data_IF_649461749339
#
_entry.id   IF_649461749339
#
_cell.length_a   1.000
_cell.length_b   1.000
_cell.length_c   1.000
_cell.angle_alpha   90.00
_cell.angle_beta   90.00
_cell.angle_gamma   90.00
#
_symmetry.space_group_name_H-M   'P 1'
#
loop_
_entity.id
_entity.type
_entity.pdbx_description
1 polymer ?
#
# COMPACT_ATOMS: atom_id res chain seq x y z
N UNK A 1 5.00 1.37 13.64
CA UNK A 1 4.39 0.19 14.23
C UNK A 1 3.76 0.02 13.36
N UNK A 2 2.88 0.92 12.09
CA UNK A 2 2.22 -0.03 11.11
C UNK A 2 2.66 -0.98 10.12
N UNK A 3 3.91 -0.73 9.95
CA UNK A 3 4.82 -2.07 9.27
C UNK A 3 4.58 -2.92 9.75
N UNK A 4 5.10 -3.14 11.65
CA UNK A 4 5.47 -4.34 12.14
C UNK A 4 3.99 -4.70 12.58
N UNK A 5 2.96 -4.17 12.75
CA UNK A 5 1.52 -4.48 12.85
C UNK A 5 0.90 -5.56 11.61
N UNK A 6 1.41 -4.72 10.30
CA UNK A 6 0.84 -5.34 8.95
C UNK A 6 1.98 -7.05 9.19
N UNK A 7 2.87 -6.62 9.24
CA UNK A 7 3.93 -8.26 9.13
C UNK A 7 3.38 -9.14 10.43
N UNK A 8 3.12 -8.89 11.43
CA UNK A 8 2.36 -10.11 12.63
C UNK A 8 1.17 -10.47 12.23
N UNK A 9 0.47 -9.77 11.52
CA UNK A 9 -1.04 -10.39 10.83
C UNK A 9 -0.96 -10.95 9.13
N UNK A 10 0.29 -10.55 8.90
CA UNK A 10 0.60 -11.77 7.50
C UNK A 10 1.52 -12.95 7.87
N UNK A 11 1.78 -13.46 8.95
CA UNK A 11 2.53 -14.52 9.40
C UNK A 11 3.62 -14.19 9.91
N UNK A 12 4.22 -12.86 10.37
CA UNK A 12 5.10 -12.83 10.97
C UNK A 12 5.08 -12.44 12.85
N UNK A 13 5.27 -13.75 13.78
CA UNK A 13 4.44 -13.57 14.89
C UNK A 13 5.26 -12.92 16.14
N UNK A 14 4.30 -12.38 17.09
CA UNK A 14 5.36 -12.06 18.02
C UNK A 14 5.62 -10.76 18.08
N UNK A 15 5.74 -9.94 16.94
CA UNK A 15 6.39 -9.03 16.42
C UNK A 15 5.88 -7.79 17.96
N UNK A 16 4.91 -7.65 17.67
CA UNK A 16 4.39 -6.08 19.24
C UNK A 16 4.94 -6.63 20.46
N UNK A 17 4.35 -7.58 20.72
CA UNK A 17 4.96 -8.12 22.32
C UNK A 17 6.14 -8.31 21.86
N UNK A 18 7.57 -8.61 21.41
CA UNK A 18 8.89 -8.61 21.62
C UNK A 18 9.33 -7.28 21.51
N UNK A 19 8.47 -6.43 20.49
CA UNK A 19 9.43 -4.94 20.61
C UNK A 19 9.40 -3.89 21.73
N UNK A 20 8.11 -4.26 22.74
CA UNK A 20 7.83 -3.66 23.94
C UNK A 20 9.06 -4.02 25.30
N UNK A 21 9.17 -5.29 25.02
CA UNK A 21 10.62 -5.77 25.41
C UNK A 21 12.29 -5.65 25.29
N UNK A 22 11.91 -4.55 24.16
CA UNK A 22 13.25 -4.22 23.56
C UNK A 22 13.80 -2.60 24.45
N UNK A 23 15.29 -3.26 24.58
CA UNK A 23 16.44 -2.31 24.98
C UNK A 23 16.34 -1.32 23.93
N UNK A 24 16.31 0.24 24.82
CA UNK A 24 15.99 1.28 23.44
C UNK A 24 17.24 1.61 22.64
N UNK A 25 18.19 0.65 22.57
CA UNK A 25 19.13 0.88 21.82
C UNK A 25 19.06 -0.15 20.28
N UNK A 26 18.32 -1.35 20.42
CA UNK A 26 17.82 -2.06 19.82
C UNK A 26 15.88 -2.00 19.10
N UNK A 27 15.28 -1.20 19.58
CA UNK A 27 14.06 -0.31 19.01
C UNK A 27 14.51 0.28 18.53
N UNK A 28 15.49 1.66 18.77
CA UNK A 28 16.06 2.61 17.57
C UNK A 28 16.25 1.96 16.61
N UNK A 29 17.78 0.76 16.71
CA UNK A 29 17.69 -0.22 15.32
C UNK A 29 16.71 -0.43 14.43
N UNK A 30 15.52 -1.23 15.42
CA UNK A 30 14.32 -1.82 14.33
C UNK A 30 13.65 0.02 13.72
N UNK A 31 13.59 0.67 14.63
CA UNK A 31 13.16 2.14 13.97
C UNK A 31 13.79 1.99 12.36
N UNK A 32 15.33 2.10 12.36
CA UNK A 32 16.25 2.18 11.36
C UNK A 32 15.95 1.18 9.98
N UNK A 33 15.64 -0.18 10.63
CA UNK A 33 15.10 -1.13 9.60
C UNK A 33 13.67 -0.65 9.16
N UNK A 34 12.87 -0.74 9.37
CA UNK A 34 11.88 -0.21 9.39
C UNK A 34 11.83 0.81 8.09
N UNK A 35 12.86 2.59 8.37
CA UNK A 35 13.08 3.37 7.56
C UNK A 35 13.33 2.50 5.83
N UNK A 36 14.22 1.90 5.89
CA UNK A 36 14.91 0.58 5.13
C UNK A 36 13.73 0.46 4.74
N UNK A 37 13.03 -0.61 5.00
CA UNK A 37 11.84 -1.19 4.45
C UNK A 37 10.81 -0.16 3.42
N UNK A 38 10.44 0.97 4.01
CA UNK A 38 9.87 2.07 3.63
C UNK A 38 10.56 2.45 2.28
N UNK A 39 12.12 3.38 2.34
CA UNK A 39 12.77 3.11 1.18
C UNK A 39 12.67 2.39 0.06
N UNK A 40 13.05 1.22 0.67
CA UNK A 40 12.94 0.04 -0.72
C UNK A 40 11.57 -0.27 -1.07
N UNK A 41 10.73 -0.28 -0.86
CA UNK A 41 9.28 0.30 -1.39
C UNK A 41 9.15 1.27 -1.95
N UNK A 42 10.11 2.57 -1.78
CA UNK A 42 9.74 3.65 -2.32
C UNK A 42 10.85 3.48 -3.85
N UNK A 43 11.65 3.21 -3.45
CA UNK A 43 13.49 3.11 -4.72
C UNK A 43 12.80 1.60 -5.89
N UNK A 44 13.42 2.17 -7.09
CA UNK A 44 13.06 0.58 -7.63
C UNK A 44 14.38 -0.14 -7.32
N UNK A 45 15.53 -0.18 -7.29
CA UNK A 45 16.69 -0.42 -7.66
C UNK A 45 17.15 0.04 -5.91
N UNK A 46 16.68 -0.22 -4.79
CA UNK A 46 17.66 -0.66 -3.87
C UNK A 46 18.65 -1.54 -3.79
N UNK A 47 19.83 -1.13 -3.16
CA UNK A 47 20.51 -1.95 -2.87
C UNK A 47 20.47 -3.26 -1.65
N UNK A 48 20.10 -4.35 -2.22
CA UNK A 48 19.47 -5.26 -0.93
C UNK A 48 21.04 -5.98 -0.44
N UNK A 49 21.73 -5.29 1.20
CA UNK A 49 22.55 -5.68 1.37
C UNK A 49 22.67 -7.76 1.29
N UNK A 50 23.92 -8.21 1.29
CA UNK A 50 24.14 -9.84 1.24
C UNK A 50 22.93 -10.72 2.34
N UNK A 51 23.00 -9.57 3.76
CA UNK A 51 21.95 -10.48 4.65
C UNK A 51 20.83 -10.00 4.55
N UNK A 52 20.06 -9.66 3.49
CA UNK A 52 19.15 -9.17 3.62
C UNK A 52 18.44 -8.01 4.17
N UNK A 53 19.33 -7.37 4.81
CA UNK A 53 19.38 -6.13 5.05
C UNK A 53 18.14 -5.53 6.73
N UNK A 54 17.79 -6.53 7.41
CA UNK A 54 17.23 -6.98 8.47
C UNK A 54 17.24 -7.85 9.69
N UNK A 55 18.54 -8.08 10.32
CA UNK A 55 18.88 -8.58 10.68
C UNK A 55 18.12 -8.69 12.62
N UNK A 56 17.54 -7.26 12.97
CA UNK A 56 16.93 -7.14 14.03
C UNK A 56 15.40 -7.76 13.87
N UNK A 57 14.98 -6.85 13.03
CA UNK A 57 13.55 -7.99 12.25
C UNK A 57 13.29 -9.26 12.08
N UNK A 58 14.67 -9.91 11.57
CA UNK A 58 14.48 -11.03 11.64
C UNK A 58 14.80 -12.26 12.69
N UNK A 59 15.55 -11.68 13.92
CA UNK A 59 15.84 -12.23 14.59
C UNK A 59 14.84 -11.93 16.17
N UNK A 60 14.15 -11.29 15.70
CA UNK A 60 12.58 -11.03 16.66
C UNK A 60 11.86 -12.04 16.24
N UNK A 61 11.52 -11.65 14.92
CA UNK A 61 9.92 -12.90 13.72
C UNK A 61 10.99 -14.47 13.68
N UNK A 62 12.05 -14.46 13.93
CA UNK A 62 12.85 -16.27 13.45
C UNK A 62 11.91 -16.46 12.26
N UNK A 63 11.94 -15.53 11.48
CA UNK A 63 11.63 -15.79 9.96
C UNK A 63 12.40 -15.41 8.94
N UNK A 64 12.62 -16.04 7.53
CA UNK A 64 13.48 -15.33 6.92
C UNK A 64 12.12 -13.82 6.45
N UNK A 65 12.93 -12.75 6.52
CA UNK A 65 12.55 -11.28 6.24
C UNK A 65 13.82 -10.79 5.32
N UNK A 66 13.42 -9.86 4.01
CA UNK A 66 14.39 -9.36 3.74
C UNK A 66 13.73 -8.13 2.66
N UNK A 67 14.62 -7.15 2.78
CA UNK A 67 14.23 -6.53 1.52
C UNK A 67 14.12 -6.66 -0.03
N UNK A 68 14.25 -7.62 0.18
CA UNK A 68 14.19 -8.10 -1.21
C UNK A 68 12.66 -8.67 -1.42
N UNK A 69 11.88 -9.16 0.09
CA UNK A 69 10.63 -9.01 -0.15
C UNK A 69 9.90 -8.11 -0.33
N UNK A 70 10.15 -7.12 0.32
CA UNK A 70 9.64 -5.95 0.21
C UNK A 70 9.42 -5.18 -1.27
N UNK A 71 10.65 -5.33 -1.99
CA UNK A 71 10.93 -4.54 -3.61
C UNK A 71 9.50 -5.46 -4.13
N UNK A 72 9.71 -7.03 -3.73
CA UNK A 72 8.66 -8.05 -4.76
C UNK A 72 7.17 -7.67 -4.26
N UNK A 73 6.96 -7.27 -2.95
CA UNK A 73 5.17 -7.18 -2.28
C UNK A 73 5.03 -5.52 -1.73
N UNK A 74 5.56 -5.08 -2.79
CA UNK A 74 6.01 -3.29 -2.65
C UNK A 74 4.02 -3.27 -2.64
N UNK A 75 3.16 -3.28 -3.61
CA UNK A 75 1.95 -2.98 -3.59
C UNK A 75 1.24 -3.81 -2.49
N UNK A 76 1.32 -4.50 -2.44
CA UNK A 76 0.84 -5.33 -1.05
C UNK A 76 1.12 -4.68 0.19
N UNK A 77 2.24 -4.46 0.16
CA UNK A 77 2.83 -3.77 1.82
C UNK A 77 2.27 -2.70 2.26
N UNK A 78 2.63 -1.79 0.62
CA UNK A 78 2.02 -0.41 0.70
C UNK A 78 0.41 -0.26 0.96
N UNK A 79 -0.78 -0.98 0.30
CA UNK A 79 -2.23 -1.04 0.89
C UNK A 79 -2.54 -1.56 2.15
N UNK A 80 -1.39 -2.62 2.60
CA UNK A 80 -1.38 -3.29 3.88
C UNK A 80 -0.89 -2.28 5.20
N UNK A 81 -0.36 -1.64 4.88
CA UNK A 81 0.43 -0.68 5.77
C UNK A 81 -0.83 0.69 5.78
N UNK A 82 -1.45 1.23 4.45
CA UNK A 82 -2.51 2.12 4.79
C UNK A 82 -3.56 1.61 5.15
N UNK A 83 -3.96 0.30 5.37
CA UNK A 83 -5.01 0.00 5.86
C UNK A 83 -4.62 -0.06 7.41
N UNK A 84 -3.39 -0.54 7.94
CA UNK A 84 -3.21 -0.86 9.58
C UNK A 84 -3.33 1.12 10.29
N UNK A 85 -3.02 1.65 9.30
CA UNK A 85 -2.88 3.38 9.44
C UNK A 85 -4.16 3.61 9.59
N UNK A 86 -5.06 3.13 9.04
CA UNK A 86 -6.33 3.94 9.05
C UNK A 86 -6.97 3.04 9.64
N UNK A 87 -7.17 1.71 10.07
CA UNK A 87 -8.03 1.32 11.18
C UNK A 87 -7.82 0.74 12.18
N UNK A 88 -6.08 0.77 12.93
CA UNK A 88 -5.65 0.18 14.03
C UNK A 88 -5.01 1.95 14.31
N UNK A 89 -3.72 2.25 13.65
CA UNK A 89 -3.16 3.63 14.37
C UNK A 89 -4.43 4.60 14.78
N UNK A 90 -4.97 5.09 13.55
CA UNK A 90 -6.06 6.15 13.95
C UNK A 90 -6.76 6.38 14.81
N UNK A 91 -6.86 4.56 15.79
CA UNK A 91 -7.98 4.11 16.78
C UNK A 91 -7.24 4.66 17.62
N UNK A 92 -6.08 3.45 17.96
CA UNK A 92 -4.94 3.72 19.10
C UNK A 92 -4.50 5.03 19.44
N UNK A 93 -3.67 5.69 18.33
CA UNK A 93 -3.48 6.88 18.83
C UNK A 93 -4.27 8.12 18.56
N UNK A 94 -5.61 8.13 18.82
CA UNK A 94 -6.91 9.27 18.74
C UNK A 94 -6.58 10.23 20.07
N UNK A 95 -6.54 9.68 21.21
CA UNK A 95 -5.69 10.64 22.25
C UNK A 95 -4.88 11.62 21.41
N UNK A 96 -3.45 11.24 21.19
CA UNK A 96 -2.41 12.00 20.61
C UNK A 96 -2.90 12.77 19.34
N UNK A 97 -3.64 12.40 18.45
CA UNK A 97 -3.91 12.87 17.02
C UNK A 97 -5.23 14.30 17.82
N UNK A 98 -6.21 13.87 18.63
CA UNK A 98 -7.20 14.67 19.37
C UNK A 98 -6.55 16.32 19.98
N UNK A 99 -5.11 15.50 20.66
CA UNK A 99 -4.30 16.59 21.26
C UNK A 99 -3.32 17.33 20.46
N UNK A 100 -3.19 17.16 19.01
CA UNK A 100 -2.74 17.65 17.78
C UNK A 100 -3.74 18.66 17.04
N UNK A 101 -5.12 17.86 17.12
CA UNK A 101 -6.19 18.16 16.38
C UNK A 101 -6.56 20.05 17.20
N UNK A 102 -6.33 19.56 18.76
CA UNK A 102 -7.03 20.48 19.23
C UNK A 102 -6.93 21.94 19.38
N UNK A 103 -4.93 21.79 19.60
CA UNK A 103 -4.25 23.00 19.25
C UNK A 103 -4.14 23.52 17.98
N UNK A 104 -4.70 22.93 16.69
CA UNK A 104 -4.70 23.07 15.45
C UNK A 104 -6.29 23.65 15.07
N UNK A 105 -7.52 23.73 15.61
CA UNK A 105 -8.76 24.11 16.22
C UNK A 105 -8.40 25.68 16.64
N UNK A 106 -7.85 25.25 18.00
CA UNK A 106 -7.40 26.95 18.53
C UNK A 106 -7.17 28.06 17.77
N UNK A 107 -6.36 27.18 16.81
CA UNK A 107 -5.83 28.18 15.14
C UNK A 107 -6.68 28.34 14.30
N UNK A 108 -7.49 27.78 14.36
CA UNK A 108 -8.54 27.41 12.58
C UNK A 108 -9.86 28.94 13.31
N UNK A 109 -10.21 28.66 14.82
CA UNK A 109 -11.45 29.43 15.10
C UNK A 109 -10.85 30.49 15.33
N UNK A 110 -9.39 30.80 15.37
CA UNK A 110 -9.10 32.52 14.99
C UNK A 110 -9.50 32.69 13.71
N UNK A 111 -9.72 32.19 12.85
CA UNK A 111 -9.35 32.51 11.30
C UNK A 111 -10.83 32.06 10.37
N UNK A 112 -11.91 31.55 10.64
CA UNK A 112 -12.54 31.05 10.19
C UNK A 112 -14.27 30.49 10.79
N UNK A 113 -14.82 30.87 11.53
CA UNK A 113 -16.28 30.70 12.18
C UNK A 113 -17.04 30.13 11.53
N UNK A 114 -16.37 28.87 10.55
CA UNK A 114 -17.24 27.62 10.29
C UNK A 114 -17.56 26.15 11.27
N UNK A 115 -18.32 25.68 10.90
CA UNK A 115 -19.16 24.61 11.49
C UNK A 115 -18.09 22.83 11.32
N UNK A 116 -18.04 22.57 13.15
CA UNK A 116 -17.22 22.04 13.36
C UNK A 116 -17.19 20.21 12.89
N UNK A 117 -18.22 19.81 12.38
CA UNK A 117 -18.83 18.57 12.69
C UNK A 117 -17.97 17.64 11.36
N UNK A 118 -17.07 17.95 10.30
CA UNK A 118 -16.71 17.17 9.19
C UNK A 118 -15.11 17.50 9.35
N UNK A 119 -14.38 17.44 10.09
CA UNK A 119 -13.24 17.46 10.19
C UNK A 119 -11.80 16.74 9.62
N UNK A 120 -11.86 16.41 8.40
CA UNK A 120 -11.02 15.39 7.64
C UNK A 120 -9.25 16.05 8.11
N UNK A 121 -8.74 15.47 8.82
CA UNK A 121 -7.32 16.07 9.61
C UNK A 121 -6.32 15.42 8.46
N UNK A 122 -5.68 15.96 8.11
CA UNK A 122 -4.08 16.22 7.05
C UNK A 122 -3.10 16.13 8.21
N UNK A 123 -2.93 14.40 8.11
CA UNK A 123 -1.63 14.35 8.89
C UNK A 123 -0.27 14.61 8.14
N UNK A 124 1.05 15.92 8.85
CA UNK A 124 2.08 16.12 8.19
C UNK A 124 2.85 14.84 7.78
N UNK A 125 3.08 15.19 6.34
CA UNK A 125 3.57 14.22 5.64
C UNK A 125 2.66 13.50 4.72
N UNK A 126 1.29 13.95 4.55
CA UNK A 126 0.25 13.37 3.90
C UNK A 126 -0.55 14.99 2.83
N UNK A 127 -0.86 14.57 1.47
CA UNK A 127 -0.72 12.82 0.86
C UNK A 127 0.40 12.37 0.42
N UNK A 128 0.97 11.41 1.36
CA UNK A 128 2.45 11.46 1.23
C UNK A 128 2.62 10.23 -0.48
N UNK A 129 3.66 10.40 -0.62
CA UNK A 129 3.77 10.03 -2.35
C UNK A 129 3.92 8.09 -2.53
N UNK A 130 3.92 7.32 -1.31
CA UNK A 130 3.55 6.17 -1.34
C UNK A 130 2.28 5.74 -0.69
N UNK A 131 1.70 6.51 0.00
CA UNK A 131 0.58 6.04 0.51
C UNK A 131 -0.80 6.75 0.48
N UNK A 132 -0.59 7.90 -0.60
CA UNK A 132 -1.50 9.06 -0.45
C UNK A 132 -2.24 9.76 0.27
N UNK A 133 -3.30 10.16 0.05
CA UNK A 133 -3.93 11.05 0.88
C UNK A 133 -4.86 9.89 2.21
N UNK A 134 -4.53 10.59 3.38
CA UNK A 134 -5.31 9.55 4.98
C UNK A 134 -5.98 10.13 5.06
N UNK A 135 -7.21 10.24 5.08
CA UNK A 135 -8.47 10.21 6.26
C UNK A 135 -8.57 9.73 7.28
N UNK A 136 -9.16 10.31 8.56
CA UNK A 136 -9.24 9.83 9.82
C UNK A 136 -10.47 10.45 9.99
N UNK A 137 -11.63 9.61 10.11
CA UNK A 137 -12.60 10.48 11.05
C UNK A 137 -12.71 9.83 12.33
N UNK A 138 -13.15 10.92 12.91
CA UNK A 138 -12.03 11.06 14.66
C UNK A 138 -14.17 10.69 15.15
N UNK A 139 -15.14 10.43 14.93
CA UNK A 139 -16.19 10.17 14.99
C UNK A 139 -16.77 9.28 16.46
N UNK A 140 -16.21 8.12 15.76
CA UNK A 140 -16.02 6.87 17.02
C UNK A 140 -14.55 6.76 17.88
N UNK A 141 -13.78 8.01 18.17
CA UNK A 141 -12.94 7.73 18.91
C UNK A 141 -13.10 6.36 20.59
N UNK A 142 -12.98 5.60 20.67
CA UNK A 142 -12.70 4.66 21.55
C UNK A 142 -11.63 5.20 22.00
N UNK A 143 -11.05 5.31 22.84
CA UNK A 143 -9.60 5.38 23.50
C UNK A 143 -9.14 3.36 23.68
N UNK A 144 -8.55 3.14 22.44
CA UNK A 144 -8.46 1.45 22.41
C UNK A 144 -7.16 1.28 22.75
N UNK A 145 -7.26 0.71 23.70
CA UNK A 145 -5.40 -0.01 24.28
C UNK A 145 -5.01 -1.38 22.95
N UNK A 146 -3.55 -1.65 22.69
CA UNK A 146 -3.50 -2.57 21.67
C UNK A 146 -3.59 -4.11 21.88
N UNK A 147 -3.88 -4.29 23.68
CA UNK A 147 -4.44 -5.52 24.36
C UNK A 147 -6.31 -5.33 23.98
N UNK A 148 -6.70 -4.37 23.30
CA UNK A 148 -7.94 -4.76 23.27
C UNK A 148 -8.42 -5.48 22.08
N UNK A 149 -9.30 -6.53 21.98
CA UNK A 149 -9.65 -7.18 20.78
C UNK A 149 -10.39 -6.51 19.90
N UNK A 150 -10.99 -5.61 20.10
CA UNK A 150 -12.00 -4.86 19.16
C UNK A 150 -11.30 -3.79 18.44
N UNK A 151 -9.51 -3.71 18.18
CA UNK A 151 -8.74 -3.38 17.34
C UNK A 151 -8.55 -4.38 16.90
N UNK A 152 -8.88 -5.77 16.77
CA UNK A 152 -8.71 -6.49 15.96
C UNK A 152 -9.40 -7.44 15.33
N UNK A 153 -11.20 -6.60 15.91
CA UNK A 153 -12.35 -7.02 15.04
C UNK A 153 -13.13 -6.11 14.15
N UNK A 154 -12.85 -6.48 13.27
CA UNK A 154 -12.92 -5.91 11.69
C UNK A 154 -12.45 -6.09 10.90
N UNK A 155 -12.35 -5.31 9.71
CA UNK A 155 -11.38 -5.52 9.02
C UNK A 155 -9.92 -5.56 8.73
N UNK A 156 -9.21 -6.67 8.71
CA UNK A 156 -7.88 -6.97 8.86
C UNK A 156 -6.79 -6.58 8.18
N UNK A 157 -5.81 -6.04 8.03
CA UNK A 157 -4.84 -5.37 7.52
C UNK A 157 -4.90 -6.01 5.92
N UNK A 158 -5.13 -5.24 4.33
CA UNK A 158 -5.47 -4.96 3.34
C UNK A 158 -7.00 -5.33 3.04
N UNK A 159 -7.43 -5.76 4.06
CA UNK A 159 -9.31 -5.73 3.91
C UNK A 159 -9.97 -4.25 3.12
N UNK A 160 -9.60 -3.57 3.29
CA UNK A 160 -9.54 -2.13 2.61
C UNK A 160 -9.40 -1.97 1.21
N UNK A 161 -8.34 -2.75 0.70
CA UNK A 161 -7.76 -2.27 -0.71
C UNK A 161 -8.94 -2.17 -1.42
N UNK A 162 -8.34 -0.88 -2.24
CA UNK A 162 -9.74 -0.06 -3.37
C UNK A 162 -9.37 -0.77 -4.49
N UNK A 163 -10.32 -0.37 -5.34
CA UNK A 163 -9.68 -0.60 -6.89
C UNK A 163 -8.88 -0.02 -7.66
N UNK A 164 -8.01 1.58 -6.59
CA UNK A 164 -7.37 2.27 -7.10
C UNK A 164 -6.24 1.40 -7.02
N UNK A 165 -5.81 0.54 -5.74
CA UNK A 165 -5.31 0.23 -5.40
C UNK A 165 -4.74 -1.23 -5.86
N UNK A 166 -5.37 -1.75 -6.83
CA UNK A 166 -5.60 -2.70 -7.68
C UNK A 166 -5.55 -2.64 -9.19
N UNK A 167 -5.76 -1.17 -9.64
CA UNK A 167 -5.82 -0.70 -10.89
C UNK A 167 -4.17 -0.66 -11.87
N UNK A 168 -4.42 -1.36 -12.63
CA UNK A 168 -2.66 -1.65 -14.12
C UNK A 168 -3.02 -0.44 -14.79
N UNK A 169 -2.37 0.40 -15.59
CA UNK A 169 -2.51 0.95 -16.83
C UNK A 169 -1.32 0.01 -17.63
N UNK A 170 -2.07 -0.32 -18.74
CA UNK A 170 -1.56 -1.11 -19.79
C UNK A 170 -1.35 -0.15 -21.14
N UNK A 171 0.23 -0.22 -22.45
CA UNK A 171 -0.33 0.69 -23.32
C UNK A 171 0.52 -0.18 -24.13
N UNK A 172 -0.13 -0.38 -25.64
CA UNK A 172 0.40 -1.23 -26.62
C UNK A 172 1.17 -0.35 -28.01
N UNK A 173 1.83 -1.02 -28.66
CA UNK A 173 2.66 -0.25 -29.70
C UNK A 173 1.45 -0.19 -30.87
N UNK A 174 1.73 1.45 -31.00
CA UNK A 174 0.82 1.50 -32.65
C UNK A 174 1.59 0.70 -33.75
N UNK A 175 0.06 0.49 -34.65
CA UNK A 175 0.70 -0.38 -35.68
C UNK A 175 0.50 -2.15 -35.29
N UNK A 176 0.26 -2.35 -33.62
CA UNK A 176 0.23 -3.78 -33.66
C UNK A 176 -1.49 -3.61 -32.33
N UNK A 177 -2.66 -3.70 -33.27
CA UNK A 177 -4.29 -3.52 -32.39
C UNK A 177 -3.91 -4.56 -31.55
N UNK A 178 -4.47 -4.43 -30.23
CA UNK A 178 -4.29 -5.72 -29.38
C UNK A 178 -5.65 -5.44 -28.79
N UNK A 179 -6.86 -6.24 -28.61
CA UNK A 179 -7.97 -6.65 -28.16
C UNK A 179 -8.12 -7.02 -27.09
N UNK A 180 -9.47 -7.05 -26.37
CA UNK A 180 -9.80 -6.56 -25.12
C UNK A 180 -9.85 -8.58 -24.84
N UNK A 181 -10.28 -9.50 -25.16
CA UNK A 181 -10.06 -10.87 -25.36
C UNK A 181 -8.36 -11.30 -25.19
N UNK A 182 -7.48 -10.62 -26.51
CA UNK A 182 -6.62 -11.10 -26.36
C UNK A 182 -5.72 -10.65 -24.67
N UNK A 183 -6.16 -9.28 -24.12
CA UNK A 183 -5.50 -9.22 -22.99
C UNK A 183 -6.04 -10.09 -22.02
N UNK A 184 -7.11 -9.94 -21.93
CA UNK A 184 -7.83 -11.09 -20.44
C UNK A 184 -7.35 -12.34 -20.98
N UNK A 185 -6.93 -12.63 -22.03
CA UNK A 185 -6.36 -13.99 -22.11
C UNK A 185 -5.12 -14.29 -21.58
N UNK A 186 -4.18 -12.83 -22.32
CA UNK A 186 -2.74 -13.26 -21.51
C UNK A 186 -2.69 -13.39 -19.85
N UNK A 187 -3.50 -12.39 -19.12
CA UNK A 187 -3.36 -12.41 -17.57
C UNK A 187 -3.79 -13.74 -17.44
N UNK A 188 -5.20 -13.61 -17.69
CA UNK A 188 -6.11 -14.96 -17.14
C UNK A 188 -5.00 -16.26 -17.49
N UNK A 189 -4.70 -16.68 -18.69
CA UNK A 189 -3.32 -18.43 -18.66
C UNK A 189 -2.11 -17.71 -18.07
N UNK A 190 -2.03 -16.50 -17.59
CA UNK A 190 -0.52 -16.77 -16.70
C UNK A 190 -0.59 -16.61 -15.09
N UNK A 191 -1.69 -16.13 -14.39
CA UNK A 191 -2.31 -15.19 -13.20
C UNK A 191 -3.37 -16.29 -12.97
N UNK A 192 -4.04 -17.29 -13.53
CA UNK A 192 -5.16 -17.47 -13.30
C UNK A 192 -6.57 -16.33 -13.46
N UNK A 193 -7.61 -16.91 -12.42
CA UNK A 193 -9.19 -15.64 -12.71
C UNK A 193 -8.84 -15.09 -12.22
N UNK A 194 -7.75 -13.49 -12.91
CA UNK A 194 -7.34 -12.55 -11.71
C UNK A 194 -7.49 -10.92 -12.38
N UNK A 195 -8.47 -10.86 -12.97
CA UNK A 195 -8.65 -9.87 -14.03
C UNK A 195 -10.48 -9.26 -13.25
N UNK A 196 -10.88 -8.23 -12.77
CA UNK A 196 -12.02 -8.34 -12.26
C UNK A 196 -12.17 -7.07 -13.39
N UNK A 197 -11.82 -5.98 -14.10
CA UNK A 197 -12.92 -5.37 -14.84
C UNK A 197 -11.32 -5.12 -16.13
N UNK A 198 -11.99 -5.05 -16.85
CA UNK A 198 -10.78 -4.77 -18.17
C UNK A 198 -11.59 -3.47 -19.36
N UNK A 199 -10.87 -2.04 -19.38
CA UNK A 199 -11.75 -1.29 -20.12
C UNK A 199 -10.12 -0.92 -20.99
N UNK A 200 -10.75 -1.16 -22.41
CA UNK A 200 -10.26 -0.73 -23.69
C UNK A 200 -10.66 1.09 -23.85
N UNK A 201 -8.86 1.80 -23.58
CA UNK A 201 -8.96 2.99 -24.40
C UNK A 201 -10.08 3.19 -25.34
N UNK A 202 -10.75 4.36 -25.66
CA UNK A 202 -11.52 4.80 -25.96
C UNK A 202 -10.45 5.01 -27.38
N UNK A 203 -10.85 4.56 -28.98
CA UNK A 203 -10.12 4.87 -30.50
C UNK A 203 -10.81 5.79 -30.45
N UNK A 204 -11.02 7.04 -31.00
CA UNK A 204 -11.70 7.63 -32.51
C UNK A 204 -11.97 6.40 -33.21
N UNK A 205 -13.62 6.93 -33.84
CA UNK A 205 -14.34 5.96 -34.71
C UNK A 205 -12.86 5.53 -35.67
N UNK A 206 -12.72 4.30 -36.18
CA UNK A 206 -11.40 4.08 -36.68
C UNK A 206 -9.89 4.00 -36.40
N UNK A 207 -9.77 4.43 -35.39
CA UNK A 207 -8.35 4.14 -34.86
C UNK A 207 -8.15 2.65 -33.89
N UNK A 208 -6.89 2.37 -33.30
CA UNK A 208 -6.70 1.29 -32.20
C UNK A 208 -6.25 2.07 -31.00
N UNK A 209 -7.02 1.27 -30.40
CA UNK A 209 -6.52 1.37 -28.68
C UNK A 209 -5.69 1.60 -28.57
N UNK A 210 -4.54 2.52 -27.86
CA UNK A 210 -3.22 2.46 -27.76
C UNK A 210 -3.13 2.20 -25.69
N UNK A 211 -3.92 1.92 -25.22
CA UNK A 211 -3.67 1.91 -23.93
C UNK A 211 -5.73 1.20 -23.27
N UNK A 212 -5.54 0.48 -22.19
CA UNK A 212 -6.41 -0.10 -21.20
C UNK A 212 -6.31 0.17 -19.62
N UNK A 213 -7.40 -0.07 -19.11
CA UNK A 213 -7.09 0.19 -17.62
C UNK A 213 -7.67 -1.60 -17.35
N UNK A 214 -7.22 -1.59 -16.66
CA UNK A 214 -7.48 -3.45 -16.04
C UNK A 214 -6.79 -2.93 -14.18
N UNK A 215 -8.47 -3.37 -13.89
CA UNK A 215 -8.52 -4.02 -12.16
C UNK A 215 -8.59 -5.38 -12.22
N UNK A 216 -7.40 -5.90 -11.33
CA UNK A 216 -7.31 -6.96 -10.89
C UNK A 216 -8.24 -7.20 -9.56
N UNK A 217 -8.44 -8.78 -9.20
CA UNK A 217 -9.61 -8.79 -8.36
C UNK A 217 -8.45 -8.89 -6.70
N UNK A 218 -6.86 -8.82 -7.07
CA UNK A 218 -5.85 -8.70 -5.61
C UNK A 218 -4.88 -7.78 -5.76
N UNK A 219 -4.29 -7.03 -4.77
CA UNK A 219 -3.08 -6.90 -5.18
C UNK A 219 -1.77 -7.07 -4.69
N UNK A 220 -2.03 -8.62 -4.50
CA UNK A 220 -1.17 -9.65 -4.74
C UNK A 220 -0.47 -10.22 -6.25
N UNK A 221 -1.60 -9.79 -6.85
CA UNK A 221 -1.63 -10.25 -8.77
C UNK A 221 -0.93 -8.89 -9.01
N UNK A 222 -1.02 -7.56 -8.49
CA UNK A 222 0.00 -6.36 -9.24
C UNK A 222 1.29 -6.86 -8.86
N UNK A 223 1.08 -6.96 -7.67
CA UNK A 223 3.49 -7.21 -7.36
C UNK A 223 3.87 -8.38 -8.16
N UNK A 224 2.86 -9.79 -8.47
CA UNK A 224 3.58 -10.92 -9.45
C UNK A 224 3.68 -10.27 -10.65
N UNK A 225 2.67 -9.69 -11.06
CA UNK A 225 2.99 -9.01 -12.36
C UNK A 225 4.27 -8.24 -12.77
N UNK A 226 4.37 -7.37 -11.58
CA UNK A 226 5.16 -6.27 -11.80
C UNK A 226 6.78 -6.78 -11.24
N UNK A 227 6.82 -7.58 -10.56
CA UNK A 227 7.74 -8.55 -9.40
C UNK A 227 9.22 -7.64 -9.38
N UNK A 228 8.90 -6.58 -8.14
CA UNK A 228 9.36 -5.98 -7.99
C UNK A 228 9.96 -4.45 -8.87
N UNK A 229 9.80 -4.41 -10.10
CA UNK A 229 9.59 -3.63 -10.77
C UNK A 229 7.90 -2.34 -11.00
N UNK A 230 8.64 -1.21 -11.77
CA UNK A 230 7.34 -0.37 -11.89
C UNK A 230 6.68 -0.65 -12.88
N UNK A 231 7.48 -1.21 -13.95
CA UNK A 231 6.82 -1.52 -15.09
C UNK A 231 7.14 -3.27 -15.56
N UNK A 232 6.30 -3.73 -16.30
CA UNK A 232 6.23 -4.76 -17.01
C UNK A 232 6.72 -4.87 -18.54
N UNK A 233 7.10 -5.84 -19.06
CA UNK A 233 6.84 -5.71 -20.13
C UNK A 233 6.62 -7.46 -20.44
N UNK A 234 5.44 -7.24 -21.26
CA UNK A 234 4.85 -8.53 -21.80
C UNK A 234 4.53 -9.00 -23.12
N UNK A 235 4.37 -9.66 -23.93
CA UNK A 235 3.50 -10.20 -24.82
C UNK A 235 2.61 -10.85 -25.32
N UNK A 236 1.86 -11.06 -26.41
CA UNK A 236 1.34 -12.03 -26.52
C UNK A 236 0.71 -11.79 -28.40
N UNK A 237 1.10 -13.24 -29.07
CA UNK A 237 0.70 -12.73 -30.76
C UNK A 237 2.15 -11.81 -31.12
N UNK A 238 3.11 -11.68 -30.67
CA UNK A 238 4.19 -11.11 -31.27
C UNK A 238 3.81 -9.55 -30.52
N UNK A 239 3.08 -9.26 -30.24
CA UNK A 239 2.86 -7.50 -29.59
C UNK A 239 2.76 -7.55 -28.59
N UNK A 240 3.89 -6.70 -28.24
CA UNK A 240 4.32 -5.75 -26.93
C UNK A 240 3.11 -5.27 -25.94
N UNK A 241 2.60 -5.42 -24.89
CA UNK A 241 2.30 -5.04 -23.92
C UNK A 241 3.06 -4.41 -22.86
N UNK A 242 3.22 -3.22 -22.41
CA UNK A 242 3.85 -2.51 -21.26
C UNK A 242 2.79 -2.20 -20.61
N UNK A 243 2.88 -2.96 -19.07
CA UNK A 243 1.97 -2.45 -17.58
C UNK A 243 2.64 -2.57 -17.03
N UNK A 244 1.95 -0.95 -16.38
CA UNK A 244 2.38 -0.66 -14.41
C UNK A 244 0.89 -0.54 -13.59
N UNK A 245 1.75 0.10 -12.39
CA UNK A 245 0.61 0.34 -11.94
C UNK A 245 -0.43 1.85 -12.23
N UNK A 246 -1.62 2.02 -11.93
CA UNK A 246 -1.97 3.11 -11.99
C UNK A 246 -2.10 3.96 -11.39
N UNK A 247 -1.33 5.35 -11.66
CA UNK A 247 -1.09 5.75 -10.43
C UNK A 247 -2.34 7.24 -11.18
N UNK A 248 -3.37 7.62 -9.86
CA UNK A 248 -4.62 8.73 -10.76
C UNK A 248 -3.63 10.27 -10.93
N UNK A 249 -3.66 10.96 -12.03
CA UNK A 249 -2.94 12.18 -12.05
C UNK A 249 -4.19 13.22 -11.21
N UNK A 250 -3.65 13.35 -10.44
CA UNK A 250 -4.83 14.76 -9.88
C UNK A 250 -4.27 15.79 -10.18
#
# INVERSE_FOLDING_TARGET
>A
MSLWIWLEHNGYPDINYKVMDLPYTLANALVTEAVSCLECIEAENSHIPNNGGLPITKGLTQKDISLKMFNKKRYTIIAGIKSVLKNICARIFADVLQIILKSRIINRVRASGGNIFDMHLTVPGFPHPLFGKFDISTNNTMNLDLSDEKIWMGNGPCDDVTDDDKSMFLTFSKGFPVSEPEVRYLFTRTYGDCVQSLSMGSAVVNDQSLFAMMILKSVRTVDQILNGKRVAKLHINGKHIWVRKYERRE
#
